data_IF_793409944809
#
_entry.id   IF_793409944809
#
_cell.length_a   1.000
_cell.length_b   1.000
_cell.length_c   1.000
_cell.angle_alpha   90.00
_cell.angle_beta   90.00
_cell.angle_gamma   90.00
#
_symmetry.space_group_name_H-M   'P 1'
#
loop_
_entity.id
_entity.type
_entity.pdbx_description
1 polymer ?
#
# COMPACT_ATOMS: atom_id res chain seq x y z
N UNK A 1 -9.07 16.18 14.09
CA UNK A 1 -7.94 15.23 12.64
C UNK A 1 -7.50 14.11 13.63
N UNK A 2 -7.78 13.06 12.93
CA UNK A 2 -7.71 11.62 13.19
C UNK A 2 -5.96 11.93 13.71
N UNK A 3 -5.42 11.37 15.31
CA UNK A 3 -4.10 11.06 15.46
C UNK A 3 -3.04 10.64 14.65
N UNK A 4 -3.45 9.65 13.48
CA UNK A 4 -2.79 9.09 12.65
C UNK A 4 -2.27 10.05 11.74
N UNK A 5 -3.22 10.94 10.98
CA UNK A 5 -2.40 12.14 10.33
C UNK A 5 -1.71 13.03 10.98
N UNK A 6 -1.71 13.89 11.86
CA UNK A 6 -0.87 14.03 12.82
C UNK A 6 0.51 13.91 13.09
N UNK A 7 0.45 12.29 13.22
CA UNK A 7 1.99 11.48 13.10
C UNK A 7 2.46 11.50 12.16
N UNK A 8 1.87 11.40 10.88
CA UNK A 8 2.42 11.16 9.33
C UNK A 8 2.91 12.62 9.14
N UNK A 9 2.11 13.93 9.40
CA UNK A 9 2.55 14.89 8.94
C UNK A 9 3.95 14.98 9.95
N UNK A 10 4.27 14.95 10.67
CA UNK A 10 5.16 14.83 12.17
C UNK A 10 6.55 14.55 11.59
N UNK A 11 6.20 12.67 11.12
CA UNK A 11 7.11 11.92 10.46
C UNK A 11 7.24 12.58 8.67
N UNK A 12 6.73 12.98 8.01
CA UNK A 12 6.91 13.80 7.04
C UNK A 12 7.60 15.39 7.01
N UNK A 13 7.55 15.91 7.82
CA UNK A 13 8.41 16.71 8.43
C UNK A 13 10.03 16.59 8.05
N UNK A 14 10.48 17.10 7.17
CA UNK A 14 12.04 16.66 6.86
C UNK A 14 13.02 16.49 8.27
N UNK A 15 13.63 15.97 8.56
CA UNK A 15 14.53 15.83 9.68
C UNK A 15 15.24 17.06 10.02
N UNK A 16 15.66 17.47 8.74
CA UNK A 16 16.34 18.82 8.80
C UNK A 16 15.34 19.72 8.55
N UNK A 17 14.54 19.96 9.32
CA UNK A 17 14.02 21.27 9.86
C UNK A 17 14.94 22.39 10.35
N UNK A 18 14.60 23.42 10.19
CA UNK A 18 15.29 24.50 10.37
C UNK A 18 15.24 24.98 12.00
N UNK A 19 14.94 23.84 12.84
CA UNK A 19 14.44 23.95 14.50
C UNK A 19 15.87 22.68 14.31
N UNK A 20 15.17 21.86 13.98
CA UNK A 20 16.01 19.96 14.04
C UNK A 20 17.58 20.37 13.75
N UNK A 21 17.24 21.19 12.72
CA UNK A 21 19.11 21.45 12.43
C UNK A 21 19.76 22.35 13.37
N UNK A 22 18.92 23.47 13.98
CA UNK A 22 19.86 24.19 15.16
C UNK A 22 20.23 23.57 16.29
N UNK A 23 19.22 22.44 16.58
CA UNK A 23 19.73 21.54 17.47
C UNK A 23 20.63 20.02 17.33
N UNK A 24 21.04 20.08 16.38
CA UNK A 24 22.15 19.40 15.72
C UNK A 24 23.15 20.42 15.85
N UNK A 25 23.32 21.24 15.95
CA UNK A 25 24.22 22.15 15.41
C UNK A 25 25.01 22.67 17.03
N UNK A 26 24.15 22.71 17.52
CA UNK A 26 24.35 22.75 18.61
C UNK A 26 25.11 21.29 19.59
N UNK A 27 24.09 20.41 19.43
CA UNK A 27 25.22 18.83 19.69
C UNK A 27 26.12 19.03 19.02
N UNK A 28 26.50 19.26 18.01
CA UNK A 28 27.79 18.92 17.09
C UNK A 28 28.85 20.27 17.68
N UNK A 29 28.28 21.51 18.32
CA UNK A 29 29.49 22.49 18.78
C UNK A 29 29.68 21.65 20.04
N UNK A 30 28.71 21.17 21.10
CA UNK A 30 28.96 20.59 22.26
C UNK A 30 30.34 19.49 22.29
N UNK A 31 30.22 18.81 21.27
CA UNK A 31 30.84 17.64 20.58
C UNK A 31 32.41 17.93 20.75
N UNK A 32 32.47 19.41 19.41
CA UNK A 32 33.62 19.54 18.88
C UNK A 32 34.68 20.23 20.32
N UNK A 33 33.08 21.07 21.22
CA UNK A 33 34.24 21.87 22.29
C UNK A 33 34.74 20.82 23.65
N UNK A 34 34.77 19.30 23.66
CA UNK A 34 34.81 18.62 24.51
C UNK A 34 33.98 18.14 25.50
N UNK A 35 32.49 18.36 25.47
CA UNK A 35 31.85 18.07 25.85
C UNK A 35 31.77 18.83 27.47
N UNK A 36 32.93 20.28 27.15
CA UNK A 36 32.65 21.09 27.82
C UNK A 36 31.81 22.38 28.39
N UNK A 37 31.15 22.36 26.87
CA UNK A 37 29.89 23.24 27.05
C UNK A 37 28.98 22.74 27.80
N UNK A 38 27.94 23.28 28.62
CA UNK A 38 27.18 23.13 29.63
C UNK A 38 25.66 22.86 28.68
N UNK A 39 25.79 21.54 27.74
CA UNK A 39 24.25 21.18 27.46
C UNK A 39 23.47 21.25 28.90
N UNK A 40 22.57 21.87 29.01
CA UNK A 40 21.87 21.48 30.20
C UNK A 40 20.94 20.24 30.36
N UNK A 41 21.28 19.79 31.25
CA UNK A 41 20.86 17.90 31.31
C UNK A 41 19.68 17.71 30.83
N UNK A 42 18.89 19.03 31.28
CA UNK A 42 17.20 18.87 31.12
C UNK A 42 16.86 19.55 29.71
N UNK A 43 17.76 19.91 28.75
CA UNK A 43 17.54 19.87 27.55
C UNK A 43 18.07 18.72 26.71
N UNK A 44 19.10 17.96 26.90
CA UNK A 44 19.18 16.64 26.69
C UNK A 44 17.98 15.67 27.01
N UNK A 45 17.38 15.59 28.25
CA UNK A 45 16.50 14.71 28.71
C UNK A 45 15.03 15.26 27.72
N UNK A 46 14.86 16.11 27.87
CA UNK A 46 13.79 17.12 26.97
C UNK A 46 13.25 16.41 25.52
N UNK A 47 14.80 16.07 24.93
CA UNK A 47 15.17 15.75 23.90
C UNK A 47 14.95 13.77 23.25
N UNK A 48 15.45 13.47 24.04
CA UNK A 48 15.20 12.03 24.81
C UNK A 48 13.52 11.84 24.92
N UNK A 49 13.00 12.65 25.97
CA UNK A 49 11.60 12.33 25.98
C UNK A 49 10.85 12.21 24.54
N UNK A 50 11.30 13.32 23.97
CA UNK A 50 10.11 13.43 22.96
C UNK A 50 10.39 12.40 21.82
N UNK A 51 11.57 12.14 21.18
CA UNK A 51 11.87 10.77 20.68
C UNK A 51 11.31 9.52 21.22
N UNK A 52 11.26 9.35 22.42
CA UNK A 52 10.64 7.99 23.27
C UNK A 52 8.78 8.53 22.51
N UNK A 53 8.49 9.41 23.14
CA UNK A 53 7.06 9.90 22.69
C UNK A 53 6.92 9.57 21.21
N UNK A 54 6.98 10.00 21.00
CA UNK A 54 7.15 9.67 18.74
C UNK A 54 7.79 8.67 18.11
N UNK A 55 8.44 7.78 18.93
CA UNK A 55 8.71 6.18 19.13
C UNK A 55 7.39 4.99 19.77
N UNK A 56 6.58 6.03 20.33
CA UNK A 56 5.43 5.19 21.15
C UNK A 56 4.47 5.51 20.05
N UNK A 57 3.98 6.64 19.85
CA UNK A 57 3.26 6.83 18.64
C UNK A 57 3.04 6.29 17.65
N UNK A 58 4.55 6.36 16.89
CA UNK A 58 4.67 5.19 15.66
C UNK A 58 4.27 3.87 16.19
N UNK A 59 4.64 2.86 17.36
CA UNK A 59 4.16 1.88 17.41
C UNK A 59 2.25 1.82 17.39
N UNK A 60 2.00 2.76 18.13
CA UNK A 60 0.90 2.50 18.17
C UNK A 60 0.09 2.55 17.04
N UNK A 61 0.58 3.45 16.58
CA UNK A 61 0.26 3.62 14.49
C UNK A 61 0.36 2.23 13.76
N UNK A 62 1.29 1.79 13.88
CA UNK A 62 2.08 0.34 13.16
C UNK A 62 0.79 -0.37 13.56
N UNK A 63 0.76 -0.76 14.87
CA UNK A 63 -0.30 -2.00 15.46
C UNK A 63 -1.88 -1.20 15.11
N UNK A 64 -2.07 -0.33 14.95
CA UNK A 64 -3.60 -0.20 14.44
C UNK A 64 -3.34 -0.08 13.00
N UNK A 65 -3.12 -0.06 12.38
CA UNK A 65 -2.70 -0.03 10.27
C UNK A 65 -2.21 -1.76 10.19
N UNK A 66 -1.38 -2.25 11.01
CA UNK A 66 -1.50 -4.11 11.22
C UNK A 66 -3.11 -4.62 11.70
N UNK A 67 -3.46 -4.18 12.21
CA UNK A 67 -5.12 -4.23 12.34
C UNK A 67 -5.96 -4.32 11.63
N UNK A 68 -6.18 -3.16 11.48
CA UNK A 68 -7.01 -2.80 9.71
C UNK A 68 -6.62 -3.29 8.94
N UNK A 69 -5.19 -3.84 8.22
CA UNK A 69 -4.45 -4.78 6.98
C UNK A 69 -5.74 -5.99 7.41
N UNK A 70 -5.24 -6.27 8.58
CA UNK A 70 -5.67 -8.11 8.66
C UNK A 70 -7.39 -7.92 8.72
N UNK A 71 -7.86 -7.26 9.45
CA UNK A 71 -9.75 -6.53 8.94
C UNK A 71 -10.31 -7.02 7.71
N UNK A 72 -8.97 -5.71 6.94
CA UNK A 72 -9.47 -6.03 5.44
C UNK A 72 -8.98 -7.24 4.66
N UNK A 73 -8.02 -7.79 4.77
CA UNK A 73 -7.70 -8.98 4.29
C UNK A 73 -8.72 -10.44 4.66
N UNK A 74 -9.20 -9.87 5.96
CA UNK A 74 -10.29 -11.34 6.46
C UNK A 74 -11.68 -10.63 5.77
N UNK A 75 -12.40 -9.56 5.35
CA UNK A 75 -12.98 -8.86 4.67
C UNK A 75 -12.87 -9.30 3.37
N UNK A 76 -11.81 -8.93 2.77
CA UNK A 76 -11.59 -9.42 1.21
C UNK A 76 -12.04 -11.03 1.27
N UNK A 77 -11.36 -11.86 2.11
CA UNK A 77 -11.23 -13.64 1.86
C UNK A 77 -13.48 -13.44 2.25
N UNK A 78 -13.98 -13.31 2.92
CA UNK A 78 -15.49 -13.20 3.22
C UNK A 78 -16.07 -13.16 1.94
N UNK A 79 -15.72 -11.80 1.36
CA UNK A 79 -16.02 -11.51 -0.37
C UNK A 79 -15.70 -11.91 -1.67
N UNK A 80 -15.08 -13.38 -0.92
CA UNK A 80 -14.11 -14.64 -2.12
C UNK A 80 -12.90 -14.03 -2.75
N UNK A 81 -12.42 -12.60 -2.31
CA UNK A 81 -10.91 -12.62 -3.13
C UNK A 81 -9.98 -13.12 -2.53
N UNK A 82 -9.00 -13.98 -3.01
CA UNK A 82 -8.12 -14.64 -2.43
C UNK A 82 -6.36 -13.82 -3.23
N UNK A 83 -5.41 -14.18 -2.62
CA UNK A 83 -3.97 -13.18 -2.69
C UNK A 83 -3.86 -13.97 -4.28
N UNK A 84 -3.18 -13.10 -5.57
CA UNK A 84 -2.63 -13.38 -6.46
C UNK A 84 -1.87 -14.67 -7.20
N UNK A 85 -1.63 -15.01 -5.84
CA UNK A 85 -0.26 -16.40 -5.93
C UNK A 85 -1.09 -17.49 -5.75
N UNK A 86 -2.15 -17.68 -5.49
CA UNK A 86 -3.34 -19.00 -5.42
C UNK A 86 -4.21 -18.77 -6.45
N UNK A 87 -3.76 -17.90 -7.45
CA UNK A 87 -4.53 -18.03 -8.88
C UNK A 87 -4.68 -19.17 -9.55
N UNK A 88 -5.59 -20.02 -10.08
CA UNK A 88 -5.53 -20.59 -11.72
C UNK A 88 -4.73 -20.11 -12.69
N UNK A 89 -3.43 -20.81 -13.04
CA UNK A 89 -3.03 -20.34 -14.21
C UNK A 89 -2.79 -21.44 -15.82
N UNK A 90 -3.93 -22.19 -15.66
CA UNK A 90 -4.16 -23.04 -16.81
C UNK A 90 -5.41 -22.76 -17.98
N UNK A 91 -4.72 -21.10 -18.27
CA UNK A 91 -5.67 -20.30 -19.08
C UNK A 91 -7.16 -20.54 -18.49
N UNK A 92 -7.94 -20.14 -17.37
CA UNK A 92 -9.02 -20.45 -17.03
C UNK A 92 -9.10 -18.28 -16.54
N UNK A 93 -10.21 -17.96 -17.09
CA UNK A 93 -10.26 -16.72 -16.84
C UNK A 93 -10.75 -16.30 -15.19
N UNK A 94 -10.13 -15.65 -14.66
CA UNK A 94 -10.78 -14.70 -13.21
C UNK A 94 -11.04 -13.51 -13.06
N UNK A 95 -11.76 -13.14 -12.36
CA UNK A 95 -11.48 -11.67 -11.79
C UNK A 95 -10.21 -11.17 -10.86
N UNK A 96 -9.51 -10.01 -11.51
CA UNK A 96 -8.54 -9.86 -10.88
C UNK A 96 -8.49 -8.48 -10.55
N UNK A 97 -8.01 -7.70 -9.71
CA UNK A 97 -8.59 -6.18 -8.89
C UNK A 97 -6.88 -6.26 -8.05
N UNK A 98 -6.57 -4.57 -7.64
CA UNK A 98 -5.21 -4.09 -6.76
C UNK A 98 -4.01 -4.28 -8.09
N UNK A 99 -2.79 -2.96 -7.42
CA UNK A 99 -1.57 -3.72 -7.93
C UNK A 99 -1.68 -3.00 -9.29
N UNK A 100 -0.58 -3.20 -10.12
CA UNK A 100 -0.72 -2.15 -11.36
C UNK A 100 -1.20 -2.91 -12.78
N UNK A 101 -1.08 -2.09 -13.73
CA UNK A 101 -1.49 -2.64 -14.91
C UNK A 101 -0.69 -1.08 -16.23
N UNK A 102 -0.05 -2.27 -17.14
CA UNK A 102 0.50 -1.66 -18.29
C UNK A 102 0.01 -1.79 -19.43
N UNK A 103 -0.07 -0.63 -20.58
CA UNK A 103 -0.84 -0.62 -21.81
C UNK A 103 0.42 -1.20 -22.89
N UNK A 104 0.88 -1.07 -22.85
CA UNK A 104 2.26 -1.21 -23.70
C UNK A 104 3.97 -1.01 -22.85
N UNK A 105 4.93 -1.53 -23.33
CA UNK A 105 6.23 -1.68 -23.06
C UNK A 105 6.24 0.00 -22.68
N UNK A 106 5.88 1.11 -23.18
CA UNK A 106 5.94 2.14 -23.65
C UNK A 106 5.62 2.93 -21.85
N UNK A 107 4.67 2.45 -21.30
CA UNK A 107 3.54 3.53 -20.31
C UNK A 107 4.44 2.82 -18.92
N UNK A 108 4.11 3.98 -18.06
CA UNK A 108 4.45 3.93 -16.82
C UNK A 108 3.36 2.87 -15.99
N UNK A 109 3.92 2.00 -15.33
CA UNK A 109 2.66 1.36 -14.71
C UNK A 109 1.52 2.08 -13.58
N UNK A 110 0.78 1.92 -14.30
CA UNK A 110 -0.82 2.50 -13.83
C UNK A 110 -1.07 1.71 -12.61
N UNK A 111 -2.04 2.83 -11.24
CA UNK A 111 -2.75 1.82 -10.16
C UNK A 111 -3.70 1.39 -11.12
N UNK A 112 -3.95 -0.27 -10.63
CA UNK A 112 -5.03 -0.97 -11.60
C UNK A 112 -6.32 -0.96 -9.71
N UNK A 113 -7.21 0.46 -9.70
CA UNK A 113 -8.00 0.66 -9.21
C UNK A 113 -9.51 -0.06 -9.45
N UNK A 114 -9.75 -0.62 -10.65
CA UNK A 114 -10.72 -1.38 -10.86
C UNK A 114 -10.51 -2.94 -10.58
N UNK A 115 -12.02 -3.75 -11.32
CA UNK A 115 -12.06 -5.08 -11.70
C UNK A 115 -12.19 -5.41 -12.87
N UNK A 116 -10.65 -6.17 -13.15
CA UNK A 116 -10.94 -6.94 -14.94
C UNK A 116 -11.06 -8.22 -14.81
N UNK A 117 -11.46 -8.70 -16.20
CA UNK A 117 -11.53 -9.83 -16.66
C UNK A 117 -10.03 -9.83 -17.16
N UNK A 118 -9.19 -11.21 -16.74
CA UNK A 118 -8.37 -11.99 -17.13
C UNK A 118 -7.32 -13.20 -16.81
N UNK A 119 -7.25 -13.37 -18.13
CA UNK A 119 -6.12 -14.74 -18.31
C UNK A 119 -4.80 -14.98 -17.66
N UNK A 120 -3.89 -16.05 -17.23
CA UNK A 120 -2.75 -15.95 -17.11
C UNK A 120 -2.00 -16.63 -18.30
N UNK A 121 -1.01 -15.75 -18.81
CA UNK A 121 -0.23 -15.37 -19.99
C UNK A 121 1.14 -15.47 -19.51
N UNK A 122 2.23 -17.02 -19.96
CA UNK A 122 3.59 -17.07 -19.08
C UNK A 122 4.20 -16.48 -20.21
N UNK A 123 4.12 -16.10 -21.17
CA UNK A 123 4.93 -15.61 -22.32
C UNK A 123 4.71 -14.09 -22.11
N UNK A 124 3.69 -13.23 -21.14
CA UNK A 124 3.95 -11.84 -20.79
C UNK A 124 4.92 -11.51 -20.55
N UNK A 125 5.75 -10.31 -21.03
CA UNK A 125 7.54 -9.64 -20.57
C UNK A 125 6.60 -9.51 -19.41
N UNK A 126 8.10 -9.17 -18.28
CA UNK A 126 8.31 -8.81 -17.18
C UNK A 126 7.09 -9.53 -15.83
N UNK A 127 6.90 -8.84 -14.85
CA UNK A 127 6.20 -9.13 -13.71
C UNK A 127 4.34 -9.39 -14.04
N UNK A 128 3.80 -8.64 -15.56
CA UNK A 128 2.50 -8.28 -15.85
C UNK A 128 2.08 -9.28 -16.42
N UNK A 129 1.48 -10.74 -16.22
CA UNK A 129 1.57 -11.90 -16.24
C UNK A 129 0.05 -12.30 -16.64
N UNK A 130 -0.65 -11.55 -16.12
CA UNK A 130 -2.35 -11.30 -16.14
C UNK A 130 -2.57 -10.57 -17.10
N UNK A 131 -3.25 -10.75 -18.77
CA UNK A 131 -3.48 -10.53 -19.79
C UNK A 131 -5.02 -10.10 -19.30
N UNK A 132 -5.11 -9.38 -19.45
CA UNK A 132 -6.77 -8.61 -19.44
C UNK A 132 -7.34 -7.80 -20.35
N UNK A 133 -8.90 -7.39 -20.79
CA UNK A 133 -9.31 -6.57 -21.38
C UNK A 133 -9.58 -5.20 -20.87
N UNK A 134 -9.28 -3.95 -21.29
CA UNK A 134 -10.05 -3.15 -20.42
C UNK A 134 -11.89 -3.29 -21.19
N UNK A 135 -12.76 -2.95 -20.79
CA UNK A 135 -13.99 -3.09 -21.25
C UNK A 135 -14.00 -1.76 -22.39
N UNK A 136 -12.95 -1.07 -22.54
CA UNK A 136 -13.31 0.51 -22.89
C UNK A 136 -12.80 0.15 -24.40
N UNK A 137 -11.52 -0.36 -25.09
CA UNK A 137 -10.86 -0.06 -25.93
C UNK A 137 -10.80 -1.78 -26.80
N UNK A 138 -11.20 -1.67 -28.18
CA UNK A 138 -11.45 -2.89 -29.24
C UNK A 138 -10.56 -3.20 -29.08
N UNK A 139 -8.98 -3.14 -29.36
CA UNK A 139 -7.94 -3.70 -29.94
C UNK A 139 -6.84 -3.46 -28.74
N UNK A 140 -7.05 -3.43 -27.39
CA UNK A 140 -6.22 -3.05 -26.42
C UNK A 140 -5.69 -4.10 -25.64
N UNK A 141 -4.45 -4.78 -25.50
CA UNK A 141 -4.42 -6.06 -24.42
C UNK A 141 -3.55 -5.43 -23.14
N UNK A 142 -4.21 -4.84 -22.01
CA UNK A 142 -3.81 -4.82 -20.90
C UNK A 142 -2.89 -5.70 -19.98
N UNK A 143 -1.79 -5.71 -19.12
CA UNK A 143 -0.78 -6.25 -18.89
C UNK A 143 -0.97 -5.96 -17.39
N UNK A 144 -1.64 -7.07 -16.74
CA UNK A 144 -1.70 -6.60 -15.29
C UNK A 144 -1.12 -7.42 -13.97
N UNK A 145 -0.27 -7.08 -12.92
CA UNK A 145 0.34 -7.51 -11.99
C UNK A 145 -0.71 -7.45 -10.77
N UNK A 146 -1.66 -7.93 -10.52
CA UNK A 146 -2.76 -7.89 -9.52
C UNK A 146 -2.25 -8.62 -8.17
N UNK A 147 -3.32 -7.66 -7.34
CA UNK A 147 -2.86 -7.98 -6.23
C UNK A 147 -3.54 -9.34 -5.35
N UNK A 148 -4.72 -9.62 -5.80
CA UNK A 148 -6.34 -10.41 -5.47
C UNK A 148 -6.98 -10.94 -6.66
N UNK A 149 -7.84 -12.17 -6.71
CA UNK A 149 -8.43 -12.43 -7.53
C UNK A 149 -9.81 -13.35 -7.15
N UNK A 150 -10.40 -13.66 -7.92
CA UNK A 150 -11.69 -14.52 -7.74
C UNK A 150 -12.11 -15.21 -8.72
N UNK A 151 -12.87 -16.57 -8.99
CA UNK A 151 -13.84 -17.44 -9.76
C UNK A 151 -14.66 -15.82 -10.33
N UNK A 152 -15.09 -15.94 -11.98
CA UNK A 152 -16.15 -15.75 -12.28
C UNK A 152 -17.27 -16.02 -11.95
N UNK A 153 -18.70 -15.08 -11.35
CA UNK A 153 -19.71 -15.77 -10.92
C UNK A 153 -20.35 -16.58 -11.62
N UNK A 154 -20.93 -17.33 -11.16
CA UNK A 154 -21.85 -17.88 -12.32
C UNK A 154 -22.55 -17.24 -13.10
N UNK A 155 -23.23 -17.41 -14.48
CA UNK A 155 -23.44 -16.55 -15.40
C UNK A 155 -25.71 -16.03 -14.63
N UNK A 156 -26.25 -15.53 -14.51
CA UNK A 156 -26.93 -14.99 -13.65
C UNK A 156 -28.64 -16.12 -14.63
N UNK A 157 -29.25 -16.94 -13.58
CA UNK A 157 -30.25 -17.67 -13.84
C UNK A 157 -30.99 -17.22 -15.22
N UNK A 158 -31.59 -18.29 -16.29
CA UNK A 158 -32.20 -18.19 -16.94
C UNK A 158 -33.82 -17.67 -16.32
N UNK A 159 -33.76 -15.93 -16.52
CA UNK A 159 -34.81 -15.11 -16.19
C UNK A 159 -36.38 -15.89 -17.04
N UNK A 160 -36.19 -16.83 -18.11
CA UNK A 160 -37.34 -17.61 -18.34
C UNK A 160 -37.88 -18.64 -17.67
N UNK A 161 -37.27 -19.00 -16.36
CA UNK A 161 -37.87 -19.91 -15.70
C UNK A 161 -38.34 -19.31 -14.60
N UNK A 162 -39.02 -17.96 -14.59
CA UNK A 162 -40.37 -17.72 -13.55
C UNK A 162 -40.09 -17.61 -12.18
N UNK A 163 -38.86 -17.36 -11.79
CA UNK A 163 -38.33 -16.89 -9.97
C UNK A 163 -38.21 -15.62 -10.02
N UNK A 164 -39.40 -14.65 -9.39
CA UNK A 164 -39.33 -13.61 -8.42
C UNK A 164 -37.88 -13.63 -7.86
N UNK A 165 -37.65 -12.36 -7.51
CA UNK A 165 -36.47 -11.63 -7.02
C UNK A 165 -36.31 -12.26 -5.46
#
# INVERSE_FOLDING_TARGET
>A
MSKGNDLIERLREPLATEKTMQRWDAWRRYHMDGGKATWTRDEFESLLESLDEDRCDALATIASLSEALAEAEKKGAEDGWMPIETAPRDAEAVLITGGTWLYSESFADGMCDWTAIATFDPNASGDHKWNGGNGTEYDGIYYHNPTHWRPLPPPPRDLSQGGQP
#
